data_IF_902096688068
#
_entry.id   IF_902096688068
#
_cell.length_a   1.000
_cell.length_b   1.000
_cell.length_c   1.000
_cell.angle_alpha   90.00
_cell.angle_beta   90.00
_cell.angle_gamma   90.00
#
_symmetry.space_group_name_H-M   'P 1'
#
loop_
_entity.id
_entity.type
_entity.pdbx_description
1 polymer ?
#
# COMPACT_ATOMS: atom_id res chain seq x y z
N UNK A 1 -1.21 2.55 16.24
CA UNK A 1 -0.40 2.27 16.61
C UNK A 1 -0.53 0.75 17.32
N UNK A 2 -0.74 -0.24 16.16
CA UNK A 2 -1.08 -2.00 16.44
C UNK A 2 0.17 -2.48 16.74
N UNK A 3 1.39 -2.00 16.13
CA UNK A 3 2.80 -2.46 16.66
C UNK A 3 2.76 -2.23 18.19
N UNK A 4 1.85 -1.89 19.22
CA UNK A 4 1.72 -1.97 20.64
C UNK A 4 0.57 -3.05 20.52
N UNK A 5 1.32 -4.14 21.23
CA UNK A 5 0.75 -5.10 21.60
C UNK A 5 -0.77 -5.10 22.72
N UNK A 6 -0.56 -3.98 23.15
CA UNK A 6 -1.55 -3.93 24.45
C UNK A 6 -2.80 -3.06 23.51
N UNK A 7 -2.41 -2.14 22.65
CA UNK A 7 -3.09 -1.68 21.97
C UNK A 7 -4.02 -2.76 20.90
N UNK A 8 -3.12 -3.79 20.54
CA UNK A 8 -3.82 -5.16 19.10
C UNK A 8 -4.68 -5.61 20.65
N UNK A 9 -4.20 -6.37 21.73
CA UNK A 9 -5.08 -6.82 22.41
C UNK A 9 -6.52 -5.92 22.57
N UNK A 10 -6.27 -4.84 23.30
CA UNK A 10 -7.39 -3.72 23.28
C UNK A 10 -8.11 -4.01 22.01
N UNK A 11 -8.16 -3.40 21.10
CA UNK A 11 -8.84 -3.40 19.58
C UNK A 11 -9.36 -4.27 19.01
N UNK A 12 -8.78 -5.61 19.45
CA UNK A 12 -9.40 -6.94 19.16
C UNK A 12 -9.75 -7.93 19.86
N UNK A 13 -10.62 -7.54 21.04
CA UNK A 13 -11.04 -8.18 22.37
C UNK A 13 -12.37 -8.72 21.69
N UNK A 14 -12.95 -8.06 20.59
CA UNK A 14 -14.69 -8.14 19.81
C UNK A 14 -14.05 -9.29 19.01
N UNK A 15 -13.13 -8.85 18.08
CA UNK A 15 -12.95 -9.74 16.84
C UNK A 15 -13.00 -10.93 17.33
N UNK A 16 -11.42 -11.35 18.73
CA UNK A 16 -11.62 -13.25 19.35
C UNK A 16 -12.95 -13.43 19.67
N UNK A 17 -13.88 -12.48 19.86
CA UNK A 17 -14.86 -13.26 20.61
C UNK A 17 -15.76 -13.66 19.49
N UNK A 18 -15.62 -13.08 18.19
CA UNK A 18 -16.21 -13.57 17.21
C UNK A 18 -15.78 -15.18 16.63
N UNK A 19 -14.67 -14.84 16.86
CA UNK A 19 -14.03 -16.71 16.15
C UNK A 19 -13.95 -17.45 17.28
N UNK A 20 -14.27 -17.05 18.64
CA UNK A 20 -14.48 -18.22 20.15
C UNK A 20 -15.41 -18.86 19.93
N UNK A 21 -16.89 -17.73 19.92
CA UNK A 21 -17.87 -18.10 19.25
C UNK A 21 -18.22 -18.89 18.26
N UNK A 22 -17.58 -18.87 16.89
CA UNK A 22 -17.70 -19.24 16.02
C UNK A 22 -18.85 -18.63 15.18
N UNK A 23 -18.34 -17.44 15.26
CA UNK A 23 -19.69 -16.27 14.40
C UNK A 23 -19.28 -16.13 13.21
N UNK A 24 -17.94 -15.87 12.79
CA UNK A 24 -17.47 -15.82 11.41
C UNK A 24 -16.06 -16.63 11.61
N UNK A 25 -15.89 -17.11 10.09
CA UNK A 25 -14.90 -17.94 9.16
C UNK A 25 -13.93 -17.34 9.06
N UNK A 26 -13.64 -15.75 8.67
CA UNK A 26 -12.62 -15.10 8.35
C UNK A 26 -12.50 -14.08 8.37
N UNK A 27 -12.09 -13.08 8.04
CA UNK A 27 -11.74 -11.44 8.21
C UNK A 27 -10.57 -11.04 7.04
N UNK A 28 -11.36 -9.98 6.65
CA UNK A 28 -10.99 -8.75 5.48
C UNK A 28 -10.21 -7.36 6.18
N UNK A 29 -8.92 -7.50 5.91
CA UNK A 29 -7.76 -6.57 6.99
C UNK A 29 -8.02 -5.25 5.62
N UNK A 30 -8.22 -4.02 6.36
CA UNK A 30 -8.38 -2.86 5.94
C UNK A 30 -7.15 -2.18 5.90
N UNK A 31 -6.58 -1.58 4.66
CA UNK A 31 -5.57 -1.23 4.72
C UNK A 31 -3.81 -0.94 5.74
N UNK A 32 -3.60 -2.75 5.10
CA UNK A 32 -2.68 -2.93 5.91
C UNK A 32 -1.43 -2.01 5.88
N UNK A 33 -0.95 -1.48 4.80
CA UNK A 33 0.03 -1.09 4.33
C UNK A 33 -0.01 0.37 5.37
N UNK A 34 -0.48 0.90 5.58
CA UNK A 34 -0.86 1.51 6.52
C UNK A 34 -0.40 1.77 8.23
N UNK A 35 0.17 0.16 8.62
CA UNK A 35 0.29 -0.56 9.37
C UNK A 35 2.51 -0.23 9.91
N UNK A 36 2.89 0.27 10.96
CA UNK A 36 4.10 0.08 11.69
C UNK A 36 4.77 -0.75 10.81
N UNK A 37 4.15 -2.22 11.31
CA UNK A 37 4.50 -3.55 10.82
C UNK A 37 3.27 -4.59 10.76
N UNK A 38 3.12 -4.30 9.75
CA UNK A 38 2.11 -5.41 9.27
C UNK A 38 2.55 -7.00 9.17
N UNK A 39 3.61 -7.39 9.23
CA UNK A 39 3.95 -8.63 9.02
C UNK A 39 3.69 -9.00 10.59
N UNK A 40 3.80 -8.23 11.86
CA UNK A 40 3.59 -8.83 12.82
C UNK A 40 2.73 -8.40 13.44
N UNK A 41 1.68 -7.51 12.54
CA UNK A 41 0.21 -7.75 13.36
C UNK A 41 -0.74 -8.93 12.57
N UNK A 42 -0.20 -9.35 11.31
CA UNK A 42 -1.00 -10.34 11.12
C UNK A 42 -0.64 -11.61 11.39
N UNK A 43 0.90 -11.82 12.17
CA UNK A 43 1.09 -12.59 12.72
C UNK A 43 0.32 -12.74 14.27
N UNK A 44 0.35 -11.79 14.79
CA UNK A 44 -0.72 -11.70 16.17
C UNK A 44 -1.97 -11.79 15.83
N UNK A 45 -2.96 -11.26 14.65
CA UNK A 45 -3.89 -11.75 14.12
C UNK A 45 -4.04 -13.09 13.76
N UNK A 46 -3.06 -13.85 13.03
CA UNK A 46 -3.43 -15.68 12.56
C UNK A 46 -3.29 -16.41 13.90
N UNK A 47 -2.45 -16.10 15.08
CA UNK A 47 -2.85 -16.23 16.60
C UNK A 47 -4.31 -16.05 17.22
N UNK A 48 -4.52 -14.98 17.05
CA UNK A 48 -6.08 -14.80 17.57
C UNK A 48 -7.15 -15.38 17.19
N UNK A 49 -7.09 -15.63 15.26
CA UNK A 49 -8.17 -16.09 14.88
C UNK A 49 -8.17 -17.45 14.76
N UNK A 50 -7.38 -18.71 14.67
CA UNK A 50 -6.49 -19.94 14.50
C UNK A 50 -6.42 -19.88 13.36
N UNK A 51 -5.54 -21.31 12.85
CA UNK A 51 -4.75 -21.73 11.77
C UNK A 51 -5.83 -21.66 10.65
N UNK A 52 -7.01 -21.92 10.96
CA UNK A 52 -8.11 -22.32 9.72
C UNK A 52 -8.98 -21.08 9.53
N UNK A 53 -9.17 -19.80 10.11
CA UNK A 53 -9.33 -18.53 9.83
C UNK A 53 -8.94 -18.09 8.29
N UNK A 54 -10.16 -17.73 7.57
CA UNK A 54 -9.94 -17.25 6.30
C UNK A 54 -9.14 -15.80 6.80
N UNK A 55 -7.85 -15.08 5.88
CA UNK A 55 -7.74 -13.83 5.86
C UNK A 55 -7.53 -13.51 4.95
N UNK A 56 -7.86 -12.07 4.71
CA UNK A 56 -7.16 -11.56 3.17
C UNK A 56 -7.29 -10.22 3.89
N UNK A 57 -6.17 -9.47 3.01
CA UNK A 57 -5.49 -8.25 2.94
C UNK A 57 -6.37 -7.29 1.83
N UNK A 58 -6.74 -6.17 2.10
CA UNK A 58 -6.68 -5.19 1.23
C UNK A 58 -5.54 -4.18 1.07
N UNK A 59 -4.39 -5.41 -0.26
CA UNK A 59 -3.22 -4.67 -0.71
C UNK A 59 -3.42 -4.19 -2.34
N UNK A 60 -3.09 -3.41 -2.52
CA UNK A 60 -2.91 -3.17 -3.98
C UNK A 60 -1.38 -3.48 -4.35
N UNK A 61 -1.31 -4.41 -5.11
CA UNK A 61 -0.07 -4.85 -5.68
C UNK A 61 0.17 -4.06 -7.02
N UNK A 62 1.68 -3.49 -7.50
CA UNK A 62 1.84 -3.04 -8.83
C UNK A 62 1.89 -4.62 -9.60
N UNK A 63 2.34 -3.90 -11.28
CA UNK A 63 2.04 -5.54 -12.10
C UNK A 63 2.79 -6.89 -12.13
N UNK A 64 3.94 -6.33 -11.63
CA UNK A 64 5.46 -7.59 -11.46
C UNK A 64 5.21 -7.60 -9.69
N UNK A 65 4.46 -7.19 -8.99
CA UNK A 65 4.79 -7.13 -7.26
C UNK A 65 3.97 -8.45 -7.07
N UNK A 66 4.54 -8.96 -6.13
CA UNK A 66 3.98 -10.68 -5.63
C UNK A 66 3.85 -10.12 -4.46
N UNK A 67 2.70 -11.02 -3.85
CA UNK A 67 1.90 -10.62 -2.14
C UNK A 67 3.29 -11.40 -1.66
N UNK A 68 3.36 -10.84 -0.50
CA UNK A 68 4.68 -11.30 0.64
C UNK A 68 4.32 -12.63 0.76
N UNK A 69 5.20 -13.73 0.25
CA UNK A 69 4.83 -15.29 0.71
C UNK A 69 4.65 -15.56 2.08
N UNK A 70 5.95 -14.64 2.77
CA UNK A 70 5.90 -14.98 4.31
C UNK A 70 4.46 -14.73 5.46
N UNK A 71 3.42 -13.61 4.81
CA UNK A 71 2.54 -13.45 5.09
C UNK A 71 1.49 -14.58 5.74
N UNK A 72 1.14 -14.47 6.42
CA UNK A 72 -0.33 -15.89 7.26
C UNK A 72 -1.62 -15.13 6.47
N UNK A 73 -1.82 -14.89 5.43
CA UNK A 73 -2.87 -14.22 5.02
C UNK A 73 -3.20 -15.40 3.86
N UNK A 74 -4.50 -15.47 3.64
CA UNK A 74 -4.66 -16.38 2.33
C UNK A 74 -4.55 -15.60 0.67
N UNK A 75 -4.58 -14.36 0.75
CA UNK A 75 -4.44 -13.67 -0.47
C UNK A 75 -4.85 -12.36 -0.04
N UNK A 76 -4.74 -11.47 -1.64
CA UNK A 76 -5.33 -9.68 -1.61
C UNK A 76 -6.88 -9.65 -1.51
N UNK A 77 -7.58 -8.76 -1.57
CA UNK A 77 -9.00 -8.55 -1.75
C UNK A 77 -9.44 -8.35 -3.50
N UNK A 78 -8.44 -8.60 -3.99
CA UNK A 78 -8.90 -9.19 -5.42
C UNK A 78 -8.56 -7.81 -6.84
N UNK A 79 -7.96 -6.92 -6.53
CA UNK A 79 -7.13 -6.29 -7.42
C UNK A 79 -6.47 -6.53 -8.50
N UNK A 80 -5.23 -7.33 -8.31
CA UNK A 80 -4.90 -8.08 -8.91
C UNK A 80 -5.52 -8.90 -10.32
N UNK A 81 -6.22 -9.59 -9.43
CA UNK A 81 -6.97 -10.29 -10.35
C UNK A 81 -8.29 -9.75 -11.34
N UNK A 82 -8.60 -8.78 -10.75
CA UNK A 82 -9.44 -7.51 -11.61
C UNK A 82 -8.54 -6.96 -12.95
N UNK A 83 -7.60 -6.24 -12.35
CA UNK A 83 -6.26 -5.95 -13.49
C UNK A 83 -6.63 -6.70 -14.76
N UNK A 84 -6.01 -8.40 -13.78
CA UNK A 84 -5.66 -9.45 -15.07
C UNK A 84 -7.04 -9.64 -15.90
N UNK A 85 -8.24 -9.96 -15.33
CA UNK A 85 -9.31 -10.63 -15.87
C UNK A 85 -10.10 -9.61 -16.54
N UNK A 86 -10.13 -7.91 -16.38
CA UNK A 86 -10.38 -6.86 -16.89
C UNK A 86 -9.36 -6.92 -18.59
N UNK A 87 -7.93 -7.11 -18.49
CA UNK A 87 -7.37 -6.96 -19.79
C UNK A 87 -7.55 -7.58 -20.93
N UNK A 88 -8.82 -9.05 -20.65
CA UNK A 88 -8.89 -9.80 -21.30
C UNK A 88 -9.81 -9.53 -22.30
N UNK A 89 -10.80 -8.25 -21.75
CA UNK A 89 -11.85 -7.38 -22.38
C UNK A 89 -11.15 -6.51 -23.41
N UNK A 90 -10.04 -6.21 -23.34
CA UNK A 90 -9.81 -4.98 -24.60
C UNK A 90 -8.76 -5.62 -25.52
N UNK A 91 -9.09 -5.12 -26.50
CA UNK A 91 -8.65 -5.97 -27.77
C UNK A 91 -7.28 -4.75 -27.77
N UNK A 92 -6.67 -5.66 -28.11
CA UNK A 92 -4.49 -5.07 -28.31
C UNK A 92 -4.72 -3.94 -29.38
N UNK A 93 -5.30 -4.63 -30.61
CA UNK A 93 -4.80 -3.67 -32.05
C UNK A 93 -5.25 -2.33 -31.92
N UNK A 94 -6.68 -2.12 -30.55
CA UNK A 94 -7.02 -0.72 -30.54
C UNK A 94 -6.03 0.35 -29.73
N UNK A 95 -4.57 0.15 -29.48
CA UNK A 95 -3.87 0.47 -28.67
C UNK A 95 -3.43 1.65 -29.44
N UNK A 96 -2.84 1.51 -30.27
CA UNK A 96 -1.90 2.73 -31.24
C UNK A 96 -3.25 4.28 -31.78
N UNK A 97 -4.65 4.23 -32.15
CA UNK A 97 -5.96 4.50 -32.01
C UNK A 97 -6.31 5.07 -30.70
N UNK A 98 -6.38 4.50 -29.51
CA UNK A 98 -7.11 5.42 -28.53
C UNK A 98 -5.81 6.12 -27.90
N UNK A 99 -4.51 5.80 -28.57
CA UNK A 99 -3.01 6.89 -27.68
C UNK A 99 -3.25 8.15 -28.51
N UNK A 100 -3.48 8.23 -30.26
CA UNK A 100 -3.38 8.95 -31.15
C UNK A 100 -4.56 10.06 -30.78
N UNK A 101 -5.59 9.31 -30.68
CA UNK A 101 -7.17 10.14 -29.74
C UNK A 101 -6.74 11.08 -28.54
N UNK A 102 -5.86 10.25 -27.61
CA UNK A 102 -5.61 10.66 -26.42
C UNK A 102 -4.62 12.00 -26.40
N UNK A 103 -3.72 11.80 -27.53
CA UNK A 103 -2.48 12.69 -27.74
C UNK A 103 -3.22 13.87 -28.09
N UNK A 104 -4.23 13.50 -29.11
CA UNK A 104 -4.49 14.31 -29.75
C UNK A 104 -5.97 15.77 -28.77
N UNK A 105 -5.63 15.46 -28.03
CA UNK A 105 -6.58 16.31 -26.31
C UNK A 105 -5.39 17.07 -25.83
N UNK A 106 -4.26 17.26 -26.09
CA UNK A 106 -3.39 18.38 -25.63
C UNK A 106 -2.02 17.71 -24.61
N UNK A 107 -2.11 16.20 -24.57
CA UNK A 107 -1.05 15.60 -23.26
C UNK A 107 -0.75 14.22 -24.01
N UNK A 108 0.81 14.31 -24.55
CA UNK A 108 1.62 13.19 -24.85
C UNK A 108 1.19 11.56 -23.32
N UNK A 109 0.55 10.89 -23.92
CA UNK A 109 0.58 9.59 -23.01
C UNK A 109 2.19 9.31 -22.46
N UNK A 110 3.12 9.51 -23.68
CA UNK A 110 4.31 8.49 -23.07
C UNK A 110 5.19 9.98 -21.83
N UNK A 111 4.29 11.13 -21.47
CA UNK A 111 4.27 11.67 -20.73
C UNK A 111 3.72 11.71 -19.33
N UNK A 112 2.87 10.51 -19.22
CA UNK A 112 2.25 10.03 -18.20
C UNK A 112 2.95 9.58 -16.72
N UNK A 113 4.08 9.16 -17.07
CA UNK A 113 5.22 8.38 -16.57
C UNK A 113 5.52 9.64 -15.62
N UNK A 114 5.94 10.40 -16.14
CA UNK A 114 6.59 11.93 -15.61
C UNK A 114 5.86 12.44 -14.85
N UNK A 115 4.22 12.55 -15.19
CA UNK A 115 3.39 13.57 -14.79
C UNK A 115 2.71 12.63 -13.21
N UNK A 116 2.71 11.56 -13.47
CA UNK A 116 2.77 10.39 -12.04
C UNK A 116 3.75 10.82 -11.16
N UNK A 117 5.09 10.62 -11.59
CA UNK A 117 6.21 11.36 -10.83
C UNK A 117 6.35 12.48 -9.88
N UNK A 118 5.67 13.98 -10.81
CA UNK A 118 5.58 15.23 -10.40
C UNK A 118 4.27 15.12 -9.52
N UNK A 119 3.18 14.22 -9.81
CA UNK A 119 1.50 14.47 -8.63
C UNK A 119 2.28 13.68 -7.93
N UNK A 120 3.38 12.61 -7.45
CA UNK A 120 3.47 12.13 -6.01
C UNK A 120 4.49 13.04 -5.18
N UNK A 121 5.28 13.88 -5.90
CA UNK A 121 6.15 14.92 -5.64
C UNK A 121 5.56 15.74 -4.89
N UNK A 122 4.29 16.55 -5.75
CA UNK A 122 2.75 17.50 -5.05
C UNK A 122 2.23 16.97 -3.99
N UNK A 123 1.96 15.86 -3.74
CA UNK A 123 1.10 15.12 -2.76
C UNK A 123 2.05 15.27 -1.60
N UNK A 124 3.16 14.74 -1.76
CA UNK A 124 4.21 14.14 -0.46
C UNK A 124 4.69 15.95 -0.13
N UNK A 125 4.86 16.99 -0.97
CA UNK A 125 5.17 18.63 -0.01
C UNK A 125 3.91 19.19 0.29
N UNK A 126 2.55 19.15 -0.49
CA UNK A 126 1.65 19.63 -0.29
C UNK A 126 0.62 18.55 0.73
N UNK A 127 -0.23 17.86 0.16
CA UNK A 127 -1.16 16.84 0.38
C UNK A 127 -0.62 16.70 1.84
N UNK A 128 0.65 15.86 2.33
CA UNK A 128 1.34 14.89 2.82
C UNK A 128 2.29 15.62 3.76
N UNK A 129 2.50 17.01 3.77
CA UNK A 129 3.66 17.73 4.36
C UNK A 129 3.88 18.02 5.83
N UNK A 130 2.77 17.37 6.17
CA UNK A 130 3.16 17.44 7.96
C UNK A 130 3.58 16.02 8.53
N UNK A 131 3.39 14.79 7.27
CA UNK A 131 3.87 13.58 7.27
C UNK A 131 5.70 13.52 6.97
N UNK A 132 5.75 14.28 5.99
CA UNK A 132 6.69 14.98 5.60
C UNK A 132 7.50 15.91 6.33
N UNK A 133 7.16 16.51 7.09
CA UNK A 133 7.28 17.56 8.15
C UNK A 133 8.41 16.23 9.48
N UNK A 134 7.47 15.47 9.84
CA UNK A 134 7.87 14.03 10.49
C UNK A 134 9.12 13.93 9.95
N UNK A 135 8.82 12.92 9.08
CA UNK A 135 10.14 12.25 8.53
C UNK A 135 11.05 12.89 8.56
N UNK A 136 11.34 14.09 8.22
CA UNK A 136 12.64 15.19 7.68
C UNK A 136 12.52 15.26 9.37
N UNK A 137 12.18 15.50 10.79
CA UNK A 137 12.42 15.22 12.22
C UNK A 137 13.23 14.14 12.38
N UNK A 138 12.55 13.11 12.42
CA UNK A 138 13.03 11.67 12.50
C UNK A 138 14.40 11.81 11.71
N UNK A 139 14.26 11.74 10.61
CA UNK A 139 15.99 11.34 9.58
C UNK A 139 17.02 12.11 10.38
N UNK A 140 17.02 13.62 10.77
CA UNK A 140 17.78 14.36 11.02
C UNK A 140 18.34 13.87 13.14
N UNK A 141 17.39 13.16 13.36
CA UNK A 141 17.24 12.78 14.76
C UNK A 141 17.92 11.97 14.45
N UNK A 142 18.01 10.90 13.90
CA UNK A 142 18.83 9.82 13.75
C UNK A 142 20.12 9.54 13.02
N UNK A 143 20.42 10.31 11.46
CA UNK A 143 21.49 10.76 10.99
C UNK A 143 22.36 12.10 12.34
N UNK A 144 21.93 13.12 13.53
CA UNK A 144 22.53 13.85 13.58
C UNK A 144 22.98 14.93 12.62
N UNK A 145 22.60 15.05 11.63
CA UNK A 145 22.41 16.47 10.77
C UNK A 145 21.37 16.63 10.18
N UNK A 146 21.44 18.06 10.00
CA UNK A 146 20.48 18.59 9.03
C UNK A 146 20.69 19.07 7.61
N UNK A 147 19.74 19.37 6.99
CA UNK A 147 20.33 19.72 5.86
C UNK A 147 19.04 20.29 5.38
N UNK A 148 18.96 21.78 4.20
CA UNK A 148 17.55 22.09 3.48
C UNK A 148 17.26 21.63 2.98
N UNK A 149 17.89 20.80 1.81
CA UNK A 149 17.51 19.48 0.73
C UNK A 149 16.64 18.08 1.30
N UNK A 150 16.86 17.86 2.62
CA UNK A 150 15.93 16.63 3.10
C UNK A 150 14.55 16.43 2.45
N UNK A 151 13.63 17.42 2.27
CA UNK A 151 12.42 17.37 2.28
C UNK A 151 12.01 17.28 0.37
N UNK A 152 13.22 17.24 0.16
CA UNK A 152 13.10 17.62 -1.21
C UNK A 152 13.79 16.50 -2.00
N UNK A 153 14.49 15.93 -1.04
CA UNK A 153 15.12 14.79 -1.27
C UNK A 153 14.54 13.04 -0.88
N UNK A 154 13.68 13.33 -0.17
CA UNK A 154 12.26 12.16 0.51
C UNK A 154 11.28 12.43 -0.57
N UNK A 155 10.40 13.66 -1.13
CA UNK A 155 9.92 13.65 -1.99
C UNK A 155 10.36 13.08 -3.46
N UNK A 156 11.43 13.63 -3.94
CA UNK A 156 11.90 12.66 -5.02
C UNK A 156 12.21 11.00 -4.91
N UNK A 157 12.98 11.20 -3.98
CA UNK A 157 12.51 9.28 -3.22
C UNK A 157 11.53 8.87 -3.55
N UNK A 158 10.31 9.36 -2.56
CA UNK A 158 9.14 8.20 -2.90
C UNK A 158 8.14 8.95 -4.24
N UNK A 159 8.62 9.41 -5.26
CA UNK A 159 7.92 9.44 -6.54
C UNK A 159 8.39 8.61 -7.31
N UNK A 160 10.02 7.85 -6.85
CA UNK A 160 10.23 6.74 -7.91
C UNK A 160 10.03 5.51 -7.41
N UNK A 161 9.45 5.16 -6.05
CA UNK A 161 9.25 4.16 -5.82
C UNK A 161 7.30 3.90 -6.12
N UNK A 162 8.24 2.37 -6.71
CA UNK A 162 7.00 1.83 -7.95
C UNK A 162 5.84 1.10 -7.16
N UNK A 163 5.81 0.65 -6.26
CA UNK A 163 5.19 0.10 -5.61
C UNK A 163 4.71 0.48 -4.26
N UNK A 164 3.28 0.39 -3.03
CA UNK A 164 2.92 1.27 -1.98
C UNK A 164 3.87 1.74 -1.46
N UNK A 165 4.54 0.01 -0.90
CA UNK A 165 5.70 0.33 0.27
C UNK A 165 6.29 -0.94 0.23
N UNK A 166 7.33 -1.16 0.97
CA UNK A 166 8.80 -1.66 0.75
C UNK A 166 9.56 -2.62 1.54
N UNK A 167 8.81 -2.50 2.74
CA UNK A 167 9.33 -2.99 3.90
C UNK A 167 7.83 -3.85 4.84
N UNK A 168 7.54 -4.55 3.87
CA UNK A 168 6.89 -5.90 4.25
C UNK A 168 7.51 -7.64 5.14
#
# INVERSE_FOLDING_TARGET
RQEDRAVFDATHAEVKRWFTEGLVDGIRIDHPDGLSNPAGYLGWLRELVGPQAWIVVEKILAVDEALEPSLPVAGTTGYDALREIGGVFIDPTGEAALTGLFDSAGSPYAEMPALARSLKAEAVTGTLGSELARLCRTISAVSGTTHPDVPAAVATLLSHIEVYRSDY
#
